data_IF_061890768528
#
_entry.id   IF_061890768528
#
_cell.length_a   1.000
_cell.length_b   1.000
_cell.length_c   1.000
_cell.angle_alpha   90.00
_cell.angle_beta   90.00
_cell.angle_gamma   90.00
#
_symmetry.space_group_name_H-M   'P 1'
#
loop_
_entity.id
_entity.type
_entity.pdbx_description
1 polymer ?
#
# COMPACT_ATOMS: atom_id res chain seq x y z
N UNK A 1 9.69 -12.94 -7.23
CA UNK A 1 8.53 -11.37 -6.84
C UNK A 1 8.38 -11.01 -8.21
N UNK A 2 7.44 -10.71 -9.09
CA UNK A 2 6.98 -10.20 -9.71
C UNK A 2 7.47 -8.73 -9.50
N UNK A 3 7.91 -7.84 -10.57
CA UNK A 3 7.76 -6.44 -10.33
C UNK A 3 6.52 -5.46 -10.15
N UNK A 4 5.76 -6.25 -11.17
CA UNK A 4 4.71 -5.81 -11.50
C UNK A 4 3.48 -5.18 -10.45
N UNK A 5 3.70 -5.91 -9.51
CA UNK A 5 2.85 -5.72 -7.96
C UNK A 5 3.25 -4.24 -7.55
N UNK A 6 4.51 -3.73 -7.62
CA UNK A 6 5.23 -2.66 -7.12
C UNK A 6 5.13 -1.51 -8.22
N UNK A 7 5.07 -1.93 -9.58
CA UNK A 7 5.18 -0.97 -10.52
C UNK A 7 3.80 -0.27 -10.28
N UNK A 8 3.86 1.18 -10.73
CA UNK A 8 3.10 2.07 -10.56
C UNK A 8 3.41 3.48 -11.55
N UNK A 9 2.22 4.15 -12.81
CA UNK A 9 2.39 5.22 -13.14
C UNK A 9 2.20 6.54 -12.62
N UNK A 10 2.07 6.59 -11.88
CA UNK A 10 1.14 7.58 -11.09
C UNK A 10 1.09 7.39 -9.48
N UNK A 11 1.99 8.34 -8.53
CA UNK A 11 1.80 8.39 -7.16
C UNK A 11 0.98 9.51 -6.66
N UNK A 12 -0.19 9.00 -6.19
CA UNK A 12 -1.16 10.64 -6.06
C UNK A 12 -1.50 10.43 -3.97
N UNK A 13 -0.48 9.70 -3.64
CA UNK A 13 -0.60 9.69 -2.19
C UNK A 13 -0.38 11.08 -1.74
N UNK A 14 -1.52 11.60 -0.78
CA UNK A 14 -1.28 12.20 -0.31
C UNK A 14 -0.79 12.05 1.53
N UNK A 15 -0.32 13.48 2.04
CA UNK A 15 0.22 12.94 4.04
C UNK A 15 -0.62 12.50 4.09
N UNK A 16 0.14 11.27 5.52
CA UNK A 16 -0.69 10.20 6.02
C UNK A 16 -1.70 10.49 7.23
N UNK A 17 -2.82 10.58 6.57
CA UNK A 17 -3.60 10.84 7.57
C UNK A 17 -4.09 9.61 8.98
N UNK A 18 -4.90 9.46 9.76
CA UNK A 18 -5.19 8.56 10.70
C UNK A 18 -5.93 7.71 9.76
N UNK A 19 -7.21 8.59 8.82
CA UNK A 19 -7.91 7.94 7.52
C UNK A 19 -7.32 6.77 6.81
N UNK A 20 -6.30 7.44 6.04
CA UNK A 20 -5.68 6.99 4.99
C UNK A 20 -4.52 5.98 5.91
N UNK A 21 -4.03 5.70 7.21
CA UNK A 21 -4.00 4.55 7.33
C UNK A 21 -4.62 3.64 7.59
N UNK A 22 -5.57 4.02 8.08
CA UNK A 22 -6.94 2.99 8.12
C UNK A 22 -7.31 2.45 6.93
N UNK A 23 -7.05 2.99 5.84
CA UNK A 23 -7.01 2.77 4.50
C UNK A 23 -6.06 2.17 3.57
N UNK A 24 -4.85 2.07 3.69
CA UNK A 24 -3.75 1.02 4.07
C UNK A 24 -4.08 -0.63 4.99
N UNK A 25 -3.85 0.07 6.24
CA UNK A 25 -4.42 -1.31 6.71
C UNK A 25 -5.62 -2.56 6.18
N UNK A 26 -6.47 -1.82 5.91
CA UNK A 26 -7.93 -2.28 4.98
C UNK A 26 -7.16 -2.78 3.52
N UNK A 27 -6.07 -2.14 2.69
CA UNK A 27 -5.94 -3.09 1.41
C UNK A 27 -5.27 -3.62 1.71
N UNK A 28 -4.39 -4.16 3.14
CA UNK A 28 -3.57 -5.10 3.09
C UNK A 28 -4.42 -6.21 3.86
N UNK A 29 -5.47 -6.04 4.42
CA UNK A 29 -6.65 -7.39 4.58
C UNK A 29 -7.08 -7.85 3.65
N UNK A 30 -7.35 -7.20 2.80
CA UNK A 30 -8.31 -7.42 1.27
C UNK A 30 -6.83 -8.22 0.78
N UNK A 31 -5.70 -8.17 0.32
CA UNK A 31 -4.95 -9.31 -0.10
C UNK A 31 -4.57 -10.32 0.94
N UNK A 32 -4.66 -10.18 1.93
CA UNK A 32 -4.48 -11.35 2.77
C UNK A 32 -5.97 -12.10 2.51
N UNK A 33 -7.08 -11.68 2.51
CA UNK A 33 -8.42 -12.51 2.18
C UNK A 33 -8.65 -13.04 0.90
N UNK A 34 -7.38 -12.91 -0.04
CA UNK A 34 -7.56 -13.17 -1.64
C UNK A 34 -8.50 -12.38 -2.47
N UNK A 35 -8.60 -11.24 -1.46
CA UNK A 35 -9.48 -10.32 -2.68
C UNK A 35 -8.29 -9.74 -3.84
N UNK A 36 -8.50 -9.77 -5.39
CA UNK A 36 -8.49 -9.46 -6.07
C UNK A 36 -8.47 -8.08 -6.21
N UNK A 37 -7.86 -6.69 -7.24
CA UNK A 37 -7.94 -5.53 -7.95
C UNK A 37 -8.11 -5.96 -8.87
N UNK A 38 -9.56 -6.13 -9.57
CA UNK A 38 -9.58 -6.68 -11.20
C UNK A 38 -9.09 -4.84 -11.68
N UNK A 39 -8.22 -4.94 -13.09
CA UNK A 39 -7.67 -4.54 -13.48
C UNK A 39 -6.24 -3.26 -13.52
N UNK A 40 -5.68 -3.37 -14.48
CA UNK A 40 -4.46 -2.80 -15.04
C UNK A 40 -4.47 -1.48 -14.82
N UNK A 41 -5.84 -0.33 -14.73
CA UNK A 41 -5.84 0.80 -14.42
C UNK A 41 -6.07 1.35 -12.83
N UNK A 42 -6.60 0.28 -12.22
CA UNK A 42 -6.64 0.93 -10.62
C UNK A 42 -5.61 0.60 -10.26
N UNK A 43 -4.17 -0.54 -10.63
CA UNK A 43 -2.61 -0.84 -9.81
C UNK A 43 -1.94 0.31 -10.55
N UNK A 44 -2.10 1.37 -11.85
CA UNK A 44 -1.33 2.16 -12.00
C UNK A 44 -1.30 3.27 -11.62
N UNK A 45 -2.53 3.39 -10.90
CA UNK A 45 -2.24 5.03 -9.65
C UNK A 45 -2.04 4.78 -8.19
N UNK A 46 -0.71 4.88 -7.89
CA UNK A 46 -0.39 4.41 -6.42
C UNK A 46 -0.77 5.36 -5.17
N UNK A 47 -1.68 4.53 -4.47
CA UNK A 47 -2.83 5.22 -3.29
C UNK A 47 -2.55 4.58 -1.92
N UNK A 48 -2.79 5.33 -0.60
CA UNK A 48 -2.42 4.49 0.22
C UNK A 48 -3.02 3.17 0.66
N UNK A 49 -4.39 3.03 0.54
CA UNK A 49 -5.04 1.39 -0.10
C UNK A 49 -4.26 0.25 -0.76
N UNK A 50 -4.22 0.66 -1.96
CA UNK A 50 -3.30 0.21 -2.50
C UNK A 50 -2.01 -0.37 -2.46
N UNK A 51 -1.27 0.23 -2.03
CA UNK A 51 0.02 0.07 -1.72
C UNK A 51 -0.11 -0.87 -0.27
N UNK A 52 -1.25 -0.91 0.35
CA UNK A 52 -1.25 -1.72 1.48
C UNK A 52 -1.91 -3.40 1.10
N UNK A 53 -2.42 -3.17 0.07
CA UNK A 53 -2.65 -4.26 -0.46
C UNK A 53 -2.19 -4.71 -1.06
N UNK A 54 -0.91 -4.18 -1.98
CA UNK A 54 0.45 -4.52 -3.05
C UNK A 54 1.13 -5.03 -2.35
N UNK A 55 1.59 -5.15 -0.65
CA UNK A 55 2.38 -5.63 0.53
C UNK A 55 1.51 -6.33 1.38
N UNK A 56 0.24 -6.27 1.64
CA UNK A 56 -0.20 -7.58 1.96
C UNK A 56 -0.02 -8.47 1.11
N UNK A 57 0.36 -8.68 -0.62
CA UNK A 57 -0.11 -9.95 -1.45
C UNK A 57 2.06 -9.85 -1.29
N UNK A 58 2.45 -9.42 -1.00
CA UNK A 58 4.25 -9.92 -0.98
C UNK A 58 4.55 -10.62 0.47
N UNK A 59 3.78 -9.86 1.51
CA UNK A 59 4.17 -10.41 2.94
C UNK A 59 3.14 -11.61 3.69
N UNK A 60 1.93 -11.33 3.32
CA UNK A 60 0.68 -12.03 3.83
C UNK A 60 0.35 -11.77 5.13
N UNK A 61 0.02 -12.39 5.92
CA UNK A 61 -0.50 -12.12 7.10
C UNK A 61 0.75 -12.18 8.15
N UNK A 62 0.73 -10.82 8.32
CA UNK A 62 1.95 -10.33 9.70
C UNK A 62 1.13 -9.38 10.68
N UNK A 63 1.93 -9.89 11.68
CA UNK A 63 1.29 -8.65 13.08
C UNK A 63 1.17 -7.48 12.68
N UNK A 64 -0.26 -6.96 13.36
CA UNK A 64 -0.12 -5.30 13.31
C UNK A 64 0.80 -4.80 13.48
N UNK A 65 1.82 -4.47 14.02
CA UNK A 65 2.83 -4.05 14.61
C UNK A 65 4.07 -3.97 13.49
N UNK A 66 3.76 -4.88 12.61
CA UNK A 66 4.97 -4.68 11.20
C UNK A 66 4.15 -4.04 10.52
N UNK A 67 2.40 -4.38 10.20
CA UNK A 67 1.85 -3.18 9.74
C UNK A 67 1.92 -2.10 9.83
N UNK A 68 1.82 -1.60 10.99
CA UNK A 68 2.30 -0.16 11.15
C UNK A 68 3.86 0.58 11.44
N UNK A 69 4.73 -0.51 11.35
CA UNK A 69 5.79 -0.35 10.78
C UNK A 69 6.34 0.41 9.44
N UNK A 70 5.36 -1.05 8.42
CA UNK A 70 5.96 -0.67 7.50
C UNK A 70 5.03 0.66 6.35
N UNK A 71 3.74 0.76 7.19
CA UNK A 71 3.45 2.51 6.94
C UNK A 71 4.29 3.75 6.78
N UNK A 72 4.46 3.83 8.06
CA UNK A 72 5.58 4.82 8.91
C UNK A 72 6.73 4.60 8.02
N UNK A 73 7.01 3.52 7.02
CA UNK A 73 8.59 3.29 6.62
C UNK A 73 8.31 4.16 5.47
N UNK A 74 6.78 3.96 4.56
CA UNK A 74 6.09 4.15 3.43
C UNK A 74 6.47 5.69 3.41
N UNK A 75 5.96 5.84 4.83
CA UNK A 75 5.37 7.93 5.37
C UNK A 75 6.77 8.81 4.63
N UNK A 76 7.41 7.65 5.32
CA UNK A 76 8.90 8.50 5.53
C UNK A 76 9.53 8.53 4.10
N UNK A 77 9.64 7.73 3.73
CA UNK A 77 9.95 7.79 1.78
C UNK A 77 9.15 8.72 1.15
N UNK A 78 7.91 9.05 1.01
CA UNK A 78 7.11 9.57 0.42
C UNK A 78 7.41 11.19 0.70
N UNK A 79 7.38 11.58 2.24
CA UNK A 79 8.09 13.11 2.95
C UNK A 79 9.61 13.30 2.09
N UNK A 80 10.47 12.26 1.88
CA UNK A 80 11.79 12.42 1.67
C UNK A 80 11.64 12.32 -0.08
N UNK A 81 10.73 12.57 -1.04
CA UNK A 81 10.63 12.52 -2.64
C UNK A 81 10.23 13.91 -2.88
N UNK A 82 9.39 14.47 -1.93
CA UNK A 82 8.88 16.01 -1.84
C UNK A 82 9.42 16.82 -1.63
N UNK A 83 11.00 16.49 -1.19
CA UNK A 83 12.24 17.95 -1.32
C UNK A 83 13.22 18.31 -2.64
#
# INVERSE_FOLDING_TARGET
MSSELLDYTDDIRQELTSGRRANFKQGWTRAVEGKEYDGDETLDVLTWNNLGWRLGKIFGDVPDEMRDSMIDWCERQHSFSDQ
#
